data_IF_282068048011
#
_entry.id   IF_282068048011
#
_cell.length_a   1.000
_cell.length_b   1.000
_cell.length_c   1.000
_cell.angle_alpha   90.00
_cell.angle_beta   90.00
_cell.angle_gamma   90.00
#
_symmetry.space_group_name_H-M   'P 1'
#
loop_
_entity.id
_entity.type
_entity.pdbx_description
1 polymer ?
#
# COMPACT_ATOMS: atom_id res chain seq x y z
N UNK A 1 10.51 6.72 11.47
CA UNK A 1 10.83 6.05 10.28
C UNK A 1 9.92 5.51 9.44
N UNK A 2 10.16 5.71 8.06
CA UNK A 2 9.50 5.16 6.88
C UNK A 2 9.74 3.78 6.56
N UNK A 3 9.08 2.51 6.81
CA UNK A 3 9.60 1.15 6.26
C UNK A 3 8.51 0.56 5.39
N UNK A 4 8.86 0.10 4.45
CA UNK A 4 8.22 -0.64 3.45
C UNK A 4 8.05 -1.69 3.47
N UNK A 5 6.66 -2.38 3.61
CA UNK A 5 6.63 -3.73 3.24
C UNK A 5 5.32 -4.53 2.01
N UNK A 6 5.97 -5.59 1.51
CA UNK A 6 5.04 -6.49 0.48
C UNK A 6 4.42 -7.34 1.34
N UNK A 7 3.49 -7.68 1.24
CA UNK A 7 2.47 -9.18 1.82
C UNK A 7 2.06 -9.57 0.52
N UNK A 8 1.88 -10.91 0.69
CA UNK A 8 0.49 -11.58 0.17
C UNK A 8 -0.65 -10.88 0.10
N UNK A 9 -1.74 -11.63 -0.65
CA UNK A 9 -3.15 -11.09 -0.14
C UNK A 9 -3.72 -11.63 1.58
N UNK A 10 -2.89 -12.75 1.46
CA UNK A 10 -3.43 -13.38 3.16
C UNK A 10 -2.69 -12.63 3.98
N UNK A 11 -1.55 -11.58 3.42
CA UNK A 11 -1.17 -10.74 4.70
C UNK A 11 0.40 -11.25 5.48
N UNK A 12 0.50 -12.35 4.44
CA UNK A 12 2.03 -12.49 4.85
C UNK A 12 2.94 -11.97 4.73
N UNK A 13 3.95 -11.28 5.40
CA UNK A 13 5.43 -10.64 4.81
C UNK A 13 6.56 -11.19 3.87
N UNK A 14 5.95 -11.02 2.70
CA UNK A 14 6.97 -11.90 1.44
C UNK A 14 8.49 -10.16 1.63
N UNK A 15 8.45 -9.04 1.92
CA UNK A 15 9.61 -8.19 2.33
C UNK A 15 9.46 -7.19 2.81
N UNK A 16 10.43 -6.74 3.20
CA UNK A 16 10.15 -5.68 4.03
C UNK A 16 11.33 -4.69 3.77
N UNK A 17 12.08 -3.31 3.60
CA UNK A 17 12.42 -2.35 2.89
C UNK A 17 13.77 -1.87 4.54
N UNK A 18 14.63 -1.48 4.46
CA UNK A 18 15.35 -0.92 5.50
C UNK A 18 14.89 0.57 5.86
N UNK A 19 14.91 0.89 7.31
CA UNK A 19 14.25 2.27 6.92
C UNK A 19 14.77 3.36 6.34
N UNK A 20 13.89 4.36 5.88
CA UNK A 20 14.27 5.50 5.34
C UNK A 20 13.47 6.86 6.90
N UNK A 21 14.14 8.09 6.86
CA UNK A 21 13.60 9.02 7.16
C UNK A 21 12.22 9.26 7.46
N UNK A 22 11.37 9.45 8.39
CA UNK A 22 10.42 9.52 8.71
C UNK A 22 9.14 10.58 7.95
N UNK A 23 9.98 11.66 7.78
CA UNK A 23 9.69 12.79 6.77
C UNK A 23 9.49 12.67 5.26
N UNK A 24 9.91 11.23 4.51
CA UNK A 24 10.00 10.90 3.70
C UNK A 24 8.56 10.12 3.07
N UNK A 25 7.77 11.11 2.16
CA UNK A 25 6.40 10.43 1.22
C UNK A 25 6.62 9.04 0.98
N UNK A 26 5.32 8.13 1.13
CA UNK A 26 5.56 6.73 1.42
C UNK A 26 5.80 6.50 -0.31
N UNK A 27 5.45 7.42 -1.48
CA UNK A 27 5.23 7.21 -2.59
C UNK A 27 6.60 6.91 -3.00
N UNK A 28 7.58 8.42 -2.70
CA UNK A 28 8.92 8.52 -2.87
C UNK A 28 9.59 7.55 -2.35
N UNK A 29 9.51 6.84 -0.63
CA UNK A 29 10.08 5.27 -0.35
C UNK A 29 9.85 4.18 -0.80
N UNK A 30 8.94 4.30 -1.44
CA UNK A 30 8.23 3.06 -2.38
C UNK A 30 9.35 2.97 -4.01
N UNK A 31 9.29 4.31 -4.17
CA UNK A 31 10.49 4.05 -5.48
C UNK A 31 11.70 4.27 -5.58
N UNK A 32 11.93 4.96 -4.14
CA UNK A 32 13.64 4.97 -3.92
C UNK A 32 14.22 3.48 -4.09
N UNK A 33 12.98 2.59 -3.41
CA UNK A 33 13.31 1.50 -3.14
C UNK A 33 13.05 0.35 -4.05
N UNK A 34 12.46 0.64 -5.29
CA UNK A 34 12.56 0.21 -6.45
C UNK A 34 10.92 -1.15 -6.45
N UNK A 35 10.53 -1.01 -5.25
CA UNK A 35 8.94 -1.86 -5.14
C UNK A 35 8.24 -2.35 -6.46
N UNK A 36 7.85 -0.78 -6.70
CA UNK A 36 6.87 -0.92 -8.20
C UNK A 36 7.56 -1.04 -9.31
N UNK A 37 8.43 -0.94 -9.18
CA UNK A 37 9.77 -0.96 -10.60
C UNK A 37 9.79 -2.53 -10.99
N UNK A 38 9.82 -3.30 -9.39
CA UNK A 38 10.19 -4.60 -9.14
C UNK A 38 8.78 -5.67 -9.53
N UNK A 39 7.53 -5.37 -8.80
CA UNK A 39 6.03 -6.03 -9.14
C UNK A 39 5.96 -5.69 -10.27
N UNK A 40 6.10 -4.66 -11.03
CA UNK A 40 6.08 -4.21 -12.33
C UNK A 40 6.53 -5.19 -13.21
N UNK A 41 7.55 -5.56 -13.10
CA UNK A 41 8.60 -6.25 -14.05
C UNK A 41 8.50 -7.72 -14.10
N UNK A 42 7.67 -8.27 -12.48
CA UNK A 42 7.46 -9.32 -12.52
C UNK A 42 5.61 -10.13 -12.73
N UNK A 43 5.21 -8.57 -13.20
CA UNK A 43 4.00 -8.80 -13.67
C UNK A 43 2.83 -8.93 -12.30
N UNK A 44 3.10 -8.42 -11.56
CA UNK A 44 2.65 -8.72 -10.03
C UNK A 44 1.90 -7.28 -9.79
N UNK A 45 0.42 -6.97 -9.83
CA UNK A 45 -0.23 -6.10 -9.07
C UNK A 45 0.05 -5.54 -7.90
N UNK A 46 0.11 -4.32 -7.34
CA UNK A 46 0.13 -3.84 -6.57
C UNK A 46 -0.94 -3.34 -5.87
N UNK A 47 -1.74 -3.89 -4.35
CA UNK A 47 -2.47 -3.26 -4.12
C UNK A 47 -2.75 -2.09 -2.83
N UNK A 48 -2.56 -0.76 -3.15
CA UNK A 48 -1.96 0.16 -1.64
C UNK A 48 -2.63 1.33 -1.43
N UNK A 49 -2.41 1.78 -0.52
CA UNK A 49 -2.81 3.45 -0.19
C UNK A 49 -2.94 4.49 -1.08
N UNK A 50 -4.04 5.19 -0.75
CA UNK A 50 -4.55 6.47 -1.28
C UNK A 50 -3.29 7.25 -1.30
N UNK A 51 -1.90 7.40 -0.30
CA UNK A 51 -0.61 7.70 -0.52
C UNK A 51 0.24 7.67 -1.51
N UNK A 52 -0.31 6.30 -2.25
CA UNK A 52 0.44 5.81 -3.48
C UNK A 52 -0.15 6.17 -4.75
N UNK A 53 -0.88 7.21 -4.68
CA UNK A 53 -1.80 7.48 -5.69
C UNK A 53 -0.70 8.31 -7.00
N UNK A 54 -1.02 7.84 -8.19
CA UNK A 54 -0.06 8.03 -8.94
C UNK A 54 1.26 7.30 -9.47
N UNK A 55 1.35 6.24 -8.73
CA UNK A 55 2.63 5.30 -8.63
C UNK A 55 2.95 4.26 -10.02
N UNK A 56 1.66 4.57 -10.62
CA UNK A 56 2.04 3.68 -12.26
C UNK A 56 0.75 2.92 -12.33
N UNK A 57 0.75 1.61 -13.51
CA UNK A 57 -0.34 1.32 -14.05
C UNK A 57 -0.45 0.09 -12.76
N UNK A 58 0.63 -0.41 -12.90
CA UNK A 58 0.62 -1.81 -11.81
C UNK A 58 0.17 -1.36 -10.26
N UNK A 59 -0.46 -0.37 -9.82
CA UNK A 59 -0.62 0.07 -8.62
C UNK A 59 -2.06 0.80 -8.39
N UNK A 60 -3.00 -0.39 -7.79
CA UNK A 60 -4.50 -0.14 -7.37
C UNK A 60 -4.11 0.83 -6.46
N UNK A 61 -5.10 1.87 -6.35
CA UNK A 61 -5.34 2.82 -5.19
C UNK A 61 -7.15 2.87 -4.75
N UNK A 62 -7.30 3.19 -3.63
CA UNK A 62 -8.42 3.52 -3.62
C UNK A 62 -9.22 4.72 -4.35
N UNK A 63 -10.18 4.08 -5.24
CA UNK A 63 -10.83 5.54 -5.95
C UNK A 63 -11.56 7.40 -4.80
N UNK A 64 -11.09 7.96 -5.43
CA UNK A 64 -11.22 9.13 -4.51
C UNK A 64 -12.80 10.11 -5.25
N UNK A 65 -13.43 10.52 -4.09
CA UNK A 65 -14.89 11.26 -4.22
C UNK A 65 -14.43 12.21 -5.56
N UNK A 66 -14.83 12.37 -6.69
CA UNK A 66 -15.01 13.64 -7.70
C UNK A 66 -15.27 14.73 -6.96
N UNK A 67 -14.65 16.12 -7.44
CA UNK A 67 -15.28 17.18 -6.93
C UNK A 67 -16.83 17.50 -7.78
N UNK A 68 -17.92 17.74 -6.24
CA UNK A 68 -18.74 17.95 -6.45
C UNK A 68 -19.78 17.17 -6.59
N UNK A 69 -19.42 15.35 -6.35
CA UNK A 69 -19.86 14.30 -6.80
C UNK A 69 -19.48 13.31 -5.64
N UNK A 70 -20.43 12.41 -5.53
CA UNK A 70 -20.69 11.10 -4.70
C UNK A 70 -19.90 9.80 -5.51
N UNK A 71 -19.28 8.82 -4.83
CA UNK A 71 -18.54 7.46 -5.16
C UNK A 71 -20.35 6.74 -5.69
N UNK A 72 -19.73 6.20 -7.03
CA UNK A 72 -21.16 5.59 -7.06
C UNK A 72 -21.31 4.23 -6.39
N UNK A 73 -22.07 3.56 -5.98
CA UNK A 73 -21.98 2.19 -5.33
C UNK A 73 -21.16 1.37 -6.22
N UNK A 74 -20.44 1.06 -7.35
CA UNK A 74 -19.80 0.33 -7.86
C UNK A 74 -18.50 0.72 -7.45
N UNK A 75 -18.09 1.89 -7.34
CA UNK A 75 -16.54 2.49 -6.57
C UNK A 75 -16.57 2.29 -5.50
N UNK A 76 -17.47 2.84 -4.20
CA UNK A 76 -17.83 2.23 -3.03
C UNK A 76 -17.10 0.56 -3.01
N UNK A 77 -17.90 -0.10 -3.17
CA UNK A 77 -17.39 -1.66 -3.36
C UNK A 77 -16.69 -1.67 -4.25
N UNK A 78 -15.44 -1.30 -4.69
CA UNK A 78 -14.38 -1.63 -5.29
C UNK A 78 -13.60 -0.97 -3.64
N UNK A 79 -13.88 0.12 -3.30
CA UNK A 79 -12.95 0.61 -2.47
C UNK A 79 -13.32 -0.15 -0.92
N UNK A 80 -14.30 -0.59 -0.75
CA UNK A 80 -14.12 -2.07 0.12
C UNK A 80 -13.87 -2.97 0.04
N UNK A 81 -13.48 -3.90 -1.25
CA UNK A 81 -13.08 -4.77 -1.46
C UNK A 81 -11.60 -4.36 -1.62
N UNK A 82 -11.06 -3.51 -1.71
CA UNK A 82 -9.19 -2.92 -1.58
C UNK A 82 -9.11 -2.64 -0.01
N UNK A 83 -10.04 -2.07 0.70
CA UNK A 83 -9.62 -2.49 2.41
C UNK A 83 -9.84 -3.26 2.88
N UNK A 84 -11.11 -4.60 2.74
CA UNK A 84 -10.55 -5.49 3.23
C UNK A 84 -9.55 -6.32 2.73
N UNK A 85 -9.08 -6.02 1.27
CA UNK A 85 -7.99 -6.90 1.34
C UNK A 85 -6.51 -6.81 1.83
N UNK A 86 -6.83 -5.35 2.08
CA UNK A 86 -5.16 -4.74 2.86
C UNK A 86 -5.32 -5.24 4.41
N UNK A 87 -6.97 -5.40 5.09
CA UNK A 87 -6.67 -5.40 6.29
C UNK A 87 -5.89 -6.44 7.14
N UNK A 88 -5.67 -7.13 6.86
CA UNK A 88 -4.12 -8.11 7.07
C UNK A 88 -3.06 -7.71 7.54
N UNK A 89 -2.59 -6.92 5.96
CA UNK A 89 -1.45 -5.84 6.21
C UNK A 89 -1.33 -4.95 6.85
N UNK A 90 -2.64 -4.02 7.19
CA UNK A 90 -2.55 -3.61 8.63
C UNK A 90 -2.36 -3.67 10.07
N UNK A 91 -2.66 -5.02 10.04
CA UNK A 91 -2.66 -5.78 11.19
C UNK A 91 -1.35 -6.20 11.43
N UNK A 92 -0.63 -7.12 10.39
CA UNK A 92 0.80 -7.48 10.31
C UNK A 92 1.49 -6.01 10.90
N UNK A 93 0.84 -4.47 9.99
CA UNK A 93 2.27 -3.59 10.39
C UNK A 93 1.61 -3.27 11.80
N UNK A 94 0.93 -3.35 12.64
CA UNK A 94 0.24 -3.08 13.91
C UNK A 94 1.10 -3.76 14.81
N UNK A 95 0.96 -4.89 14.28
CA UNK A 95 1.83 -5.93 15.57
C UNK A 95 3.55 -5.61 15.40
N UNK A 96 3.79 -5.49 14.49
CA UNK A 96 5.32 -4.88 14.16
C UNK A 96 5.92 -3.61 14.76
N UNK A 97 4.69 -2.89 15.09
CA UNK A 97 4.72 -1.17 15.70
C UNK A 97 4.72 -1.36 17.20
N UNK A 98 3.65 -2.75 17.49
CA UNK A 98 3.79 -3.22 19.05
C UNK A 98 5.08 -3.83 20.14
N UNK A 99 5.66 -4.12 18.99
CA UNK A 99 7.05 -4.94 18.74
C UNK A 99 7.99 -3.62 19.69
N UNK A 100 7.99 -3.04 20.60
CA UNK A 100 9.16 -2.32 21.25
C UNK A 100 10.27 -3.46 21.65
N UNK A 101 11.38 -2.88 21.68
CA UNK A 101 12.81 -3.45 21.77
C UNK A 101 12.57 -4.02 23.50
N UNK A 102 12.22 -5.20 23.24
CA UNK A 102 12.50 -6.03 25.03
C UNK A 102 14.08 -5.68 25.42
#
# INVERSE_FOLDING_TARGET
MNVQVVTDPAGEVLRFSPALPGRTHDLTAARTRRIIRICGRQGVPILADRAYQGAGPWVATGLKRPPGAELTLTQRTVNRALAAARAPVERGMARLKSWRYG
#
